data_IF_306995781890
#
_entry.id   IF_306995781890
#
_cell.length_a   1.000
_cell.length_b   1.000
_cell.length_c   1.000
_cell.angle_alpha   90.00
_cell.angle_beta   90.00
_cell.angle_gamma   90.00
#
_symmetry.space_group_name_H-M   'P 1'
#
loop_
_entity.id
_entity.type
_entity.pdbx_description
1 polymer ?
#
# COMPACT_ATOMS: atom_id res chain seq x y z
N UNK A 1 -22.70 -9.47 -10.83
CA UNK A 1 -21.13 -9.24 -12.01
C UNK A 1 -20.48 -8.32 -10.42
N UNK A 2 -19.46 -9.25 -10.38
CA UNK A 2 -18.72 -7.90 -9.37
C UNK A 2 -18.14 -6.81 -9.49
N UNK A 3 -17.97 -5.97 -8.42
CA UNK A 3 -17.27 -4.49 -8.81
C UNK A 3 -15.87 -4.46 -9.21
N UNK A 4 -15.68 -3.54 -9.49
CA UNK A 4 -14.55 -3.83 -9.92
C UNK A 4 -13.69 -3.37 -8.69
N UNK A 5 -13.81 -2.69 -7.19
CA UNK A 5 -13.44 -2.57 -6.19
C UNK A 5 -13.37 -4.11 -5.99
N UNK A 6 -14.40 -4.82 -5.95
CA UNK A 6 -14.43 -6.50 -5.03
C UNK A 6 -13.24 -7.23 -5.72
N UNK A 7 -12.85 -6.87 -6.99
CA UNK A 7 -11.69 -7.93 -7.73
C UNK A 7 -10.76 -7.45 -7.16
N UNK A 8 -10.54 -6.17 -7.34
CA UNK A 8 -9.19 -5.89 -6.38
C UNK A 8 -8.62 -6.24 -5.21
N UNK A 9 -9.74 -5.94 -4.04
CA UNK A 9 -9.88 -6.41 -2.95
C UNK A 9 -9.01 -8.08 -2.65
N UNK A 10 -10.42 -8.37 -3.46
CA UNK A 10 -9.87 -10.14 -3.67
C UNK A 10 -8.31 -10.38 -4.02
N UNK A 11 -8.06 -9.52 -5.07
CA UNK A 11 -6.70 -10.05 -5.80
C UNK A 11 -5.71 -9.56 -4.44
N UNK A 12 -5.82 -8.46 -3.65
CA UNK A 12 -4.84 -7.73 -2.84
C UNK A 12 -5.38 -8.74 -1.37
N UNK A 13 -5.75 -9.20 -0.95
CA UNK A 13 -6.20 -10.58 -0.02
C UNK A 13 -5.44 -11.98 -0.84
N UNK A 14 -5.50 -12.28 -1.59
CA UNK A 14 -5.10 -13.55 -2.13
C UNK A 14 -3.94 -13.07 -2.22
N UNK A 15 -2.76 -12.16 -2.54
CA UNK A 15 -1.37 -11.56 -2.75
C UNK A 15 -0.77 -12.22 -1.17
N UNK A 16 -1.63 -11.02 -0.64
CA UNK A 16 -0.68 -11.03 1.16
C UNK A 16 -0.95 -12.91 1.24
N UNK A 17 -1.72 -13.38 0.96
CA UNK A 17 -1.31 -15.00 1.24
C UNK A 17 -0.59 -16.01 1.06
N UNK A 18 -0.31 -15.49 -0.02
CA UNK A 18 1.06 -16.13 -1.16
C UNK A 18 2.29 -16.33 -0.04
N UNK A 19 3.40 -17.16 0.09
CA UNK A 19 4.67 -16.94 -0.02
C UNK A 19 5.75 -16.10 -0.48
N UNK A 20 4.84 -15.51 -1.59
CA UNK A 20 6.09 -14.88 -1.48
C UNK A 20 5.71 -13.48 -1.64
N UNK A 21 4.40 -13.02 -0.54
CA UNK A 21 4.91 -12.23 0.19
C UNK A 21 5.67 -12.15 1.81
N UNK A 22 6.00 -13.86 2.07
CA UNK A 22 6.72 -13.94 2.66
C UNK A 22 8.47 -13.60 2.71
N UNK A 23 8.78 -14.20 1.36
CA UNK A 23 10.04 -13.91 0.48
C UNK A 23 10.41 -12.49 0.52
N UNK A 24 9.12 -11.14 0.01
CA UNK A 24 9.26 -10.48 -0.28
C UNK A 24 9.74 -9.65 1.01
N UNK A 25 9.44 -9.17 2.30
CA UNK A 25 9.77 -8.92 3.44
C UNK A 25 11.02 -9.57 4.10
N UNK A 26 11.47 -10.33 3.56
CA UNK A 26 12.78 -11.00 3.91
C UNK A 26 14.05 -10.75 3.20
N UNK A 27 13.63 -10.12 1.80
CA UNK A 27 14.59 -9.45 0.65
C UNK A 27 14.41 -8.48 0.84
N UNK A 28 13.95 -7.90 0.55
CA UNK A 28 13.39 -6.26 0.18
C UNK A 28 14.44 -5.51 0.28
N UNK A 29 15.46 -5.53 1.08
CA UNK A 29 16.53 -4.12 2.17
C UNK A 29 17.38 -4.41 2.08
N UNK A 30 18.40 -4.81 0.89
CA UNK A 30 19.69 -4.64 1.60
C UNK A 30 20.27 -3.57 2.20
N UNK A 31 20.47 -3.65 3.48
CA UNK A 31 21.26 -2.46 4.12
C UNK A 31 22.46 -2.10 3.38
N UNK A 32 23.31 -1.43 3.38
CA UNK A 32 22.44 -0.21 3.35
C UNK A 32 21.86 0.30 1.89
N UNK A 33 20.27 0.76 2.11
CA UNK A 33 19.50 1.48 0.77
C UNK A 33 19.98 2.02 0.06
N UNK A 34 19.94 1.41 -1.56
CA UNK A 34 20.98 2.36 -2.40
C UNK A 34 18.86 2.57 -3.03
N UNK A 35 19.18 3.80 -3.89
CA UNK A 35 17.74 3.64 -4.45
C UNK A 35 17.62 2.61 -5.75
N UNK A 36 18.81 2.71 -6.64
CA UNK A 36 18.64 1.27 -7.87
C UNK A 36 18.77 0.25 -7.26
N UNK A 37 18.99 -0.42 -6.15
CA UNK A 37 18.59 -1.94 -5.77
C UNK A 37 17.37 -2.09 -5.09
N UNK A 38 16.62 -0.82 -4.93
CA UNK A 38 15.54 -0.96 -3.95
C UNK A 38 14.20 -1.08 -5.07
N UNK A 39 14.67 -0.28 -6.33
CA UNK A 39 13.67 -0.37 -7.59
C UNK A 39 13.45 -1.75 -8.07
N UNK A 40 14.89 -2.30 -8.91
CA UNK A 40 14.23 -3.45 -9.11
C UNK A 40 14.03 -4.82 -7.77
N UNK A 41 14.22 -4.88 -6.80
CA UNK A 41 13.91 -5.63 -5.86
C UNK A 41 12.29 -5.45 -5.55
N UNK A 42 12.05 -4.15 -5.41
CA UNK A 42 11.04 -3.75 -5.02
C UNK A 42 9.88 -4.18 -6.65
N UNK A 43 10.12 -3.43 -7.17
CA UNK A 43 9.68 -4.02 -8.66
C UNK A 43 9.48 -5.31 -8.59
N UNK A 44 10.50 -6.71 -8.65
CA UNK A 44 10.25 -8.00 -8.61
C UNK A 44 9.15 -8.33 -7.90
N UNK A 45 8.90 -8.03 -6.80
CA UNK A 45 8.23 -8.27 -5.70
C UNK A 45 6.55 -7.68 -5.40
N UNK A 46 6.63 -6.39 -6.38
CA UNK A 46 5.45 -6.04 -6.22
C UNK A 46 5.02 -5.11 -7.31
N UNK A 47 5.70 -5.25 -8.66
CA UNK A 47 5.73 -5.08 -9.26
C UNK A 47 4.37 -5.60 -10.61
N UNK A 48 4.41 -7.01 -10.36
CA UNK A 48 3.46 -7.94 -10.58
C UNK A 48 1.82 -7.68 -10.08
N UNK A 49 1.77 -7.53 -8.92
CA UNK A 49 0.54 -6.74 -8.12
C UNK A 49 0.11 -5.10 -8.45
N UNK A 50 1.22 -4.36 -8.84
CA UNK A 50 0.54 -3.22 -9.59
C UNK A 50 0.52 -3.03 -10.89
N UNK A 51 0.89 -3.92 -12.26
CA UNK A 51 0.28 -4.34 -13.07
C UNK A 51 -0.80 -5.18 -13.04
N UNK A 52 -1.10 -5.99 -12.10
CA UNK A 52 -2.65 -6.98 -12.41
C UNK A 52 -3.02 -5.68 -11.81
N UNK A 53 -3.34 -4.99 -10.67
CA UNK A 53 -4.11 -3.79 -10.46
C UNK A 53 -4.89 -3.26 -11.74
N UNK A 54 -3.37 -2.88 -12.44
CA UNK A 54 -3.34 -1.47 -13.50
C UNK A 54 -4.38 -2.03 -14.39
N UNK A 55 -4.01 -3.30 -14.95
CA UNK A 55 -4.97 -4.15 -15.77
C UNK A 55 -6.65 -4.23 -15.74
N UNK A 56 -6.83 -4.29 -14.28
CA UNK A 56 -8.03 -4.82 -13.88
C UNK A 56 -9.07 -2.82 -14.46
N UNK A 57 -8.10 -1.81 -14.14
CA UNK A 57 -8.50 -0.37 -14.51
C UNK A 57 -8.18 -0.20 -15.44
N UNK A 58 -7.81 -1.05 -16.66
CA UNK A 58 -7.63 -0.72 -18.27
C UNK A 58 -6.46 -0.10 -18.33
N UNK A 59 -5.59 0.14 -17.18
CA UNK A 59 -4.45 1.16 -17.29
C UNK A 59 -3.21 0.42 -18.25
N UNK A 60 -2.41 0.69 -18.74
CA UNK A 60 -0.83 0.19 -19.38
C UNK A 60 -0.14 -0.66 -18.22
N UNK A 61 0.25 -1.91 -18.30
CA UNK A 61 1.44 -2.15 -17.43
C UNK A 61 2.78 -1.10 -17.43
N UNK A 62 3.46 -0.69 -16.25
CA UNK A 62 4.58 -0.17 -16.16
C UNK A 62 5.67 -1.04 -16.26
N UNK A 63 7.10 -0.59 -16.05
CA UNK A 63 7.91 -1.06 -16.09
C UNK A 63 9.06 -0.65 -14.29
N UNK A 64 9.67 -1.14 -14.45
CA UNK A 64 11.18 -0.83 -12.98
C UNK A 64 11.21 0.99 -12.63
N UNK A 65 11.36 1.42 -13.47
CA UNK A 65 11.76 2.85 -13.33
C UNK A 65 10.28 3.72 -12.93
N UNK A 66 8.96 3.38 -13.20
CA UNK A 66 7.43 3.65 -13.03
C UNK A 66 7.60 3.68 -11.60
N UNK A 67 7.94 2.54 -10.44
CA UNK A 67 8.35 2.48 -9.70
C UNK A 67 8.88 3.31 -8.33
N UNK A 68 10.12 4.11 -8.94
CA UNK A 68 10.75 5.29 -8.63
C UNK A 68 10.03 6.09 -7.55
N UNK A 69 8.75 6.86 -8.11
CA UNK A 69 8.16 7.94 -7.65
C UNK A 69 7.33 7.19 -6.17
N UNK A 70 7.10 5.69 -6.27
CA UNK A 70 5.99 5.02 -4.93
C UNK A 70 7.12 5.06 -4.29
N UNK A 71 8.55 4.16 -4.71
CA UNK A 71 10.04 4.31 -3.57
C UNK A 71 9.58 5.89 -2.63
N UNK A 72 10.10 6.84 -3.78
CA UNK A 72 10.63 8.16 -3.36
C UNK A 72 9.31 8.55 -2.34
N UNK A 73 8.12 7.93 -2.72
CA UNK A 73 6.96 8.82 -1.86
C UNK A 73 6.56 7.43 -0.57
N UNK A 74 6.92 6.33 -0.58
CA UNK A 74 6.94 5.57 0.35
C UNK A 74 7.91 5.77 1.47
N UNK A 75 9.30 5.85 0.96
CA UNK A 75 10.53 6.43 1.96
C UNK A 75 10.13 6.53 3.15
N UNK A 76 9.68 8.22 3.47
CA UNK A 76 9.86 8.22 5.06
C UNK A 76 8.80 7.64 5.66
N UNK A 77 8.01 6.99 5.41
CA UNK A 77 6.64 6.38 6.22
C UNK A 77 6.75 4.91 5.98
N UNK A 78 7.47 4.24 5.36
CA UNK A 78 7.00 2.89 4.89
C UNK A 78 8.35 2.13 5.34
N UNK A 79 9.84 3.21 5.16
CA UNK A 79 11.45 2.65 5.51
C UNK A 79 11.25 2.19 7.62
N UNK A 80 10.11 3.07 8.29
CA UNK A 80 10.24 3.12 9.36
C UNK A 80 9.55 1.88 9.53
N UNK A 81 8.74 1.53 9.18
CA UNK A 81 7.93 0.08 9.60
C UNK A 81 8.70 -1.04 8.96
N UNK A 82 9.34 -1.10 7.70
CA UNK A 82 10.43 -2.12 7.55
C UNK A 82 11.26 -2.25 8.20
N UNK A 83 12.00 -0.73 8.93
CA UNK A 83 13.24 -0.68 9.85
C UNK A 83 12.92 -1.63 11.12
N UNK A 84 12.04 -1.09 11.60
CA UNK A 84 11.29 -2.04 13.00
C UNK A 84 10.69 -3.28 12.43
N UNK A 85 10.54 -3.90 11.44
CA UNK A 85 10.54 -5.58 11.17
C UNK A 85 11.46 -5.70 11.25
N UNK A 86 12.57 -5.21 10.91
CA UNK A 86 13.71 -5.64 10.79
C UNK A 86 14.41 -6.03 12.10
N UNK A 87 14.39 -5.05 12.89
CA UNK A 87 14.81 -5.05 14.34
C UNK A 87 14.00 -6.47 15.28
N UNK A 88 12.79 -6.31 14.83
CA UNK A 88 11.79 -7.33 15.73
C UNK A 88 12.06 -8.67 15.16
N UNK A 89 12.19 -8.97 13.87
CA UNK A 89 12.71 -10.00 13.00
C UNK A 89 13.48 -11.05 13.33
N UNK A 90 14.85 -10.68 14.00
CA UNK A 90 16.12 -10.85 14.17
C UNK A 90 15.77 -12.11 15.62
N UNK A 91 14.55 -12.10 16.32
CA UNK A 91 14.26 -12.48 17.31
C UNK A 91 13.44 -14.26 16.87
N UNK A 92 14.37 -14.93 16.90
CA UNK A 92 13.77 -16.73 16.18
C UNK A 92 12.18 -16.53 16.29
N UNK A 93 11.70 -16.38 17.39
CA UNK A 93 10.32 -17.51 17.77
C UNK A 93 9.65 -16.09 17.18
N UNK A 94 9.36 -15.08 17.83
CA UNK A 94 8.87 -13.74 17.51
C UNK A 94 8.90 -12.83 16.12
N UNK A 95 10.41 -13.35 15.36
CA UNK A 95 10.61 -12.94 14.52
C UNK A 95 9.91 -13.53 13.22
N UNK A 96 9.68 -15.15 13.70
CA UNK A 96 8.97 -15.76 12.37
C UNK A 96 7.17 -15.27 11.97
N UNK A 97 6.33 -14.83 13.06
CA UNK A 97 5.59 -14.65 13.46
C UNK A 97 4.95 -12.88 12.68
N UNK A 98 6.27 -12.26 13.29
CA UNK A 98 6.24 -10.64 13.09
C UNK A 98 6.22 -10.69 11.50
N UNK A 99 7.75 -11.49 11.15
CA UNK A 99 7.66 -11.07 9.80
C UNK A 99 6.28 -11.31 8.62
N UNK A 100 5.42 -12.15 9.06
CA UNK A 100 4.30 -12.47 8.15
C UNK A 100 3.19 -11.82 8.38
N UNK A 101 3.01 -10.87 9.65
CA UNK A 101 2.28 -9.70 9.73
C UNK A 101 3.06 -8.90 8.71
N UNK A 102 3.92 -8.18 9.18
CA UNK A 102 4.69 -7.18 8.18
C UNK A 102 4.38 -7.34 6.51
N UNK A 103 4.56 -8.84 6.50
CA UNK A 103 4.55 -9.14 4.85
C UNK A 103 2.82 -9.01 4.50
N UNK A 104 2.65 -9.19 5.23
CA UNK A 104 1.07 -9.11 5.02
C UNK A 104 0.60 -7.48 5.14
N UNK A 105 0.70 -7.08 5.77
CA UNK A 105 0.62 -5.38 6.59
C UNK A 105 0.83 -4.68 5.16
N UNK A 106 2.28 -4.78 4.66
CA UNK A 106 2.70 -4.48 3.84
C UNK A 106 2.16 -4.61 1.89
N UNK A 107 1.88 -5.59 1.85
CA UNK A 107 0.78 -6.16 0.62
C UNK A 107 -0.28 -5.08 1.10
N UNK A 108 -1.16 -5.20 1.98
CA UNK A 108 -2.23 -4.68 1.97
C UNK A 108 -1.88 -2.82 1.70
N UNK A 109 -1.29 -2.45 2.65
CA UNK A 109 -0.50 -1.09 2.01
C UNK A 109 -0.35 -0.64 0.34
N UNK A 110 0.20 -1.17 0.05
CA UNK A 110 0.78 -1.23 -1.41
C UNK A 110 -0.38 -1.66 -2.38
N UNK A 111 -1.16 -2.67 -2.22
CA UNK A 111 -2.20 -2.91 -2.88
C UNK A 111 -3.31 -1.71 -2.79
N UNK A 112 -3.80 -1.11 -1.59
CA UNK A 112 -4.67 0.10 -1.69
C UNK A 112 -3.93 1.39 -2.40
N UNK A 113 -2.49 1.37 -1.98
CA UNK A 113 -1.89 2.13 -2.68
C UNK A 113 -1.98 2.35 -4.64
N UNK A 114 -1.51 1.31 -5.04
CA UNK A 114 -2.10 0.75 -6.44
C UNK A 114 -3.22 0.58 -6.89
N UNK A 115 -4.31 0.35 -6.45
CA UNK A 115 -5.43 0.32 -6.62
C UNK A 115 -6.26 2.39 -6.39
N UNK A 116 -5.69 2.92 -5.63
CA UNK A 116 -5.69 3.97 -5.34
C UNK A 116 -5.52 4.84 -6.77
N UNK A 117 -4.44 4.63 -6.95
CA UNK A 117 -3.84 5.36 -7.95
C UNK A 117 -4.00 5.10 -9.81
N UNK A 118 -4.17 3.47 -9.58
CA UNK A 118 -4.95 3.31 -11.08
C UNK A 118 -6.62 3.54 -11.08
N UNK A 119 -6.99 3.65 -10.07
CA UNK A 119 -8.40 4.23 -9.85
C UNK A 119 -8.24 5.62 -10.44
N UNK A 120 -7.44 6.22 -9.66
CA UNK A 120 -7.63 7.95 -10.44
C UNK A 120 -6.72 8.39 -11.99
N UNK A 121 -5.88 7.44 -12.33
CA UNK A 121 -5.30 7.63 -13.74
C UNK A 121 -4.01 6.96 -14.02
N UNK A 122 -3.58 7.28 -14.72
CA UNK A 122 -2.14 6.41 -15.77
C UNK A 122 -1.05 7.32 -14.58
N UNK A 123 -0.88 8.15 -14.64
CA UNK A 123 0.06 8.72 -13.91
C UNK A 123 0.63 8.34 -12.28
N UNK A 124 1.90 8.48 -12.28
CA UNK A 124 2.20 8.03 -10.81
C UNK A 124 2.97 8.94 -10.41
N UNK A 125 2.38 10.22 -9.05
CA UNK A 125 2.74 11.51 -8.95
C UNK A 125 3.58 10.88 -7.41
N UNK A 126 4.77 11.73 -6.91
CA UNK A 126 5.64 11.40 -5.40
C UNK A 126 4.55 12.30 -4.58
N UNK A 127 3.56 12.80 -5.05
CA UNK A 127 3.35 14.08 -4.01
C UNK A 127 1.48 13.03 -3.76
N UNK A 128 1.20 12.94 -4.38
CA UNK A 128 -0.03 11.53 -4.56
C UNK A 128 0.47 10.30 -3.80
N UNK A 129 1.92 9.77 -4.18
CA UNK A 129 1.95 8.25 -3.43
C UNK A 129 2.19 8.78 -2.06
N UNK A 130 3.02 9.99 -1.26
CA UNK A 130 3.15 10.41 -0.04
C UNK A 130 1.80 10.67 0.61
N UNK A 131 1.00 11.13 0.28
CA UNK A 131 -0.25 11.49 0.70
C UNK A 131 -1.48 10.76 0.86
N UNK A 132 -1.26 10.03 -0.27
CA UNK A 132 -1.79 8.59 -0.05
C UNK A 132 -1.75 7.40 1.33
N UNK A 133 -0.31 6.87 0.99
CA UNK A 133 0.09 6.54 1.99
C UNK A 133 0.08 7.02 3.00
N UNK A 134 0.00 8.16 3.71
CA UNK A 134 -0.06 8.23 4.71
C UNK A 134 -1.48 8.34 5.52
N UNK A 135 -2.72 8.69 4.59
CA UNK A 135 -4.08 8.38 4.68
C UNK A 135 -4.08 6.69 5.11
N UNK A 136 -3.77 5.59 4.60
CA UNK A 136 -4.11 4.11 4.65
C UNK A 136 -3.22 4.12 6.13
N UNK A 137 -2.12 4.32 6.58
CA UNK A 137 -1.79 4.12 7.63
C UNK A 137 -2.83 4.73 9.30
N UNK A 138 -3.19 5.74 8.26
CA UNK A 138 -4.00 6.55 9.36
C UNK A 138 -5.63 5.66 9.62
N UNK A 139 -5.87 4.93 8.75
CA UNK A 139 -7.22 4.59 8.14
C UNK A 139 -7.58 3.55 8.67
N UNK A 140 -6.12 2.37 8.08
CA UNK A 140 -5.95 0.40 8.60
C UNK A 140 -4.73 0.84 9.54
N UNK A 141 -4.80 1.37 10.65
CA UNK A 141 -3.42 1.19 11.71
C UNK A 141 -3.55 -0.34 11.85
N UNK A 142 -2.65 -0.79 11.59
CA UNK A 142 -1.42 -2.02 12.58
C UNK A 142 -1.44 -1.97 13.94
N UNK A 143 -1.93 -1.99 14.76
CA UNK A 143 -1.63 -1.37 16.30
C UNK A 143 -0.89 -2.76 16.84
N UNK A 144 -0.61 -3.78 16.48
CA UNK A 144 -0.13 -5.09 16.99
C UNK A 144 0.56 -5.78 16.24
N UNK A 145 1.77 -6.13 16.29
CA UNK A 145 2.60 -6.94 16.19
C UNK A 145 2.33 -8.74 16.13
N UNK A 146 1.59 -8.83 16.66
CA UNK A 146 0.96 -10.33 17.07
C UNK A 146 0.23 -10.89 16.68
N UNK A 147 -0.80 -9.79 15.59
CA UNK A 147 -2.11 -10.10 14.98
C UNK A 147 -2.30 -9.22 14.00
N UNK A 148 -1.99 -9.47 12.45
CA UNK A 148 -2.75 -8.71 11.25
C UNK A 148 -4.21 -8.98 11.65
N UNK A 149 -4.51 -7.03 11.14
CA UNK A 149 -5.66 -6.56 11.15
C UNK A 149 -6.11 -6.41 9.85
N UNK A 150 -6.63 -7.45 8.71
CA UNK A 150 -7.01 -6.94 7.58
C UNK A 150 -7.93 -5.63 7.81
N UNK A 151 -7.80 -4.62 6.43
CA UNK A 151 -8.49 -3.88 6.47
C UNK A 151 -10.22 -4.45 5.64
N UNK A 152 -10.96 -3.35 6.18
CA UNK A 152 -12.66 -3.86 5.96
C UNK A 152 -12.53 -3.51 4.60
N UNK A 153 -13.18 -4.41 3.94
CA UNK A 153 -13.70 -4.68 2.45
C UNK A 153 -14.55 -2.60 2.08
N UNK A 154 -15.36 -2.49 3.09
CA UNK A 154 -16.11 -1.45 2.61
C UNK A 154 -15.78 -0.29 2.75
N UNK A 155 -14.67 -0.21 3.69
CA UNK A 155 -13.71 1.03 3.97
C UNK A 155 -12.41 1.10 2.31
N UNK A 156 -12.21 0.51 2.19
CA UNK A 156 -11.13 0.25 0.65
C UNK A 156 -12.22 0.59 -0.31
N UNK A 157 -13.42 -0.26 -0.46
CA UNK A 157 -14.21 0.32 -1.55
C UNK A 157 -14.84 1.68 -1.42
N UNK A 158 -14.85 2.38 -0.04
CA UNK A 158 -15.13 3.84 -0.36
C UNK A 158 -14.19 4.63 -1.04
N UNK A 159 -12.88 4.47 -0.22
CA UNK A 159 -11.47 4.91 -0.67
C UNK A 159 -11.28 5.36 -2.05
N UNK A 160 -11.41 3.98 -2.85
CA UNK A 160 -11.03 3.56 -4.51
C UNK A 160 -12.27 4.28 -5.05
N UNK A 161 -14.02 4.35 -4.50
CA UNK A 161 -14.53 5.21 -5.29
C UNK A 161 -13.96 7.03 -5.13
N UNK A 162 -14.02 7.39 -4.37
CA UNK A 162 -13.88 8.56 -3.94
C UNK A 162 -12.14 9.12 -4.39
N UNK A 163 -11.63 8.45 -5.09
CA UNK A 163 -10.43 8.88 -5.57
C UNK A 163 -10.60 8.53 -7.36
N UNK A 164 -11.91 7.98 -7.99
CA UNK A 164 -11.62 7.56 -9.14
C UNK A 164 -11.84 8.36 -9.84
N UNK A 165 -11.39 8.27 -11.20
CA UNK A 165 -11.10 9.70 -12.09
C UNK A 165 -10.51 10.97 -11.46
N UNK A 166 -9.92 10.92 -10.30
CA UNK A 166 -9.74 12.50 -10.12
C UNK A 166 -8.03 12.77 -10.96
N UNK A 167 -8.05 13.89 -11.20
CA UNK A 167 -7.01 14.58 -11.17
C UNK A 167 -5.59 14.73 -10.52
N UNK A 168 -4.18 14.72 -10.88
CA UNK A 168 -3.35 14.68 -9.60
C UNK A 168 -3.43 16.01 -8.11
N UNK A 169 -4.14 16.97 -8.84
CA UNK A 169 -4.28 18.39 -8.16
C UNK A 169 -5.65 17.28 -6.79
N UNK A 170 -6.57 17.33 -7.63
CA UNK A 170 -8.03 16.92 -6.74
C UNK A 170 -7.69 15.90 -5.40
N UNK A 171 -6.77 14.76 -6.93
CA UNK A 171 -6.25 13.56 -5.20
C UNK A 171 -5.55 14.12 -3.94
N UNK A 172 -5.03 14.59 -4.72
CA UNK A 172 -3.74 15.76 -3.33
C UNK A 172 -5.24 16.14 -2.07
N UNK A 173 -5.52 17.15 -3.16
CA UNK A 173 -7.07 17.78 -2.12
C UNK A 173 -7.76 16.93 -1.40
N UNK A 174 -8.21 15.69 -2.32
CA UNK A 174 -8.81 14.67 -1.32
C UNK A 174 -8.37 13.94 -0.51
N UNK A 175 -6.96 13.74 -0.38
CA UNK A 175 -6.45 13.45 0.64
C UNK A 175 -6.72 13.85 1.81
N UNK A 176 -6.40 15.56 1.48
CA UNK A 176 -5.72 16.29 2.83
C UNK A 176 -7.21 16.25 3.36
N UNK A 177 -8.29 16.69 2.95
CA UNK A 177 -9.51 16.64 3.65
C UNK A 177 -10.04 15.62 4.24
N UNK A 178 -9.92 14.29 3.46
CA UNK A 178 -10.49 13.15 4.70
C UNK A 178 -9.05 12.98 5.46
N UNK A 179 -8.03 13.22 5.77
CA UNK A 179 -7.15 13.41 6.77
C UNK A 179 -7.55 14.06 7.60
N UNK A 180 -7.75 15.03 7.43
CA UNK A 180 -8.04 16.53 8.14
C UNK A 180 -9.65 16.45 8.96
N UNK A 181 -10.31 15.75 8.03
CA UNK A 181 -11.68 14.92 8.33
C UNK A 181 -11.25 13.87 10.05
N UNK A 182 -10.56 12.90 9.47
CA UNK A 182 -10.02 11.83 10.23
C UNK A 182 -9.27 12.46 11.63
N UNK A 183 -8.96 13.32 11.67
CA UNK A 183 -7.94 14.02 12.89
C UNK A 183 -9.01 14.82 13.38
N UNK A 184 -10.01 15.43 12.72
CA UNK A 184 -10.87 16.50 13.27
C UNK A 184 -12.03 15.45 14.03
N UNK A 185 -12.18 14.35 13.98
CA UNK A 185 -13.04 13.39 14.35
C UNK A 185 -12.81 11.91 14.36
N UNK A 186 -11.93 11.30 15.33
CA UNK A 186 -11.93 10.36 15.40
C UNK A 186 -12.00 9.18 15.64
N UNK A 187 -13.88 9.03 15.52
CA UNK A 187 -14.62 7.97 15.63
C UNK A 187 -15.77 8.59 13.89
N UNK A 188 -15.05 9.37 13.26
CA UNK A 188 -15.32 9.03 11.82
C UNK A 188 -15.40 8.11 11.28
N UNK A 189 -16.59 7.53 10.41
CA UNK A 189 -16.50 6.19 9.57
C UNK A 189 -16.27 7.23 8.08
N UNK A 190 -15.61 6.32 7.58
CA UNK A 190 -14.91 6.43 6.07
C UNK A 190 -16.36 6.96 5.11
N UNK A 191 -17.39 6.04 5.60
CA UNK A 191 -18.46 6.08 4.92
C UNK A 191 -19.35 7.94 5.34
N UNK A 192 -18.97 8.46 6.21
CA UNK A 192 -19.42 9.98 7.12
C UNK A 192 -18.13 10.77 6.01
N UNK A 193 -17.44 10.68 5.07
CA UNK A 193 -16.79 11.04 4.40
C UNK A 193 -16.87 11.26 2.68
#
# INVERSE_FOLDING_TARGET
MKSLEDLVYNMIDSKAKTNVAMQGASGLLGWPFTIAADVGVVFTHYGPMLNDIRTLYGRKPVDAESIVPIIRGCSTELLADLVLDKLVGQIPVIGFGANIICAKAMNWRLGILFAMLSSRGEEIDVENVQKAVKLIREVFPQKSSLRFEKPSRNDVHILLRKVANETVASFNETMDFMRKKIASAPTIRLGDL
#
